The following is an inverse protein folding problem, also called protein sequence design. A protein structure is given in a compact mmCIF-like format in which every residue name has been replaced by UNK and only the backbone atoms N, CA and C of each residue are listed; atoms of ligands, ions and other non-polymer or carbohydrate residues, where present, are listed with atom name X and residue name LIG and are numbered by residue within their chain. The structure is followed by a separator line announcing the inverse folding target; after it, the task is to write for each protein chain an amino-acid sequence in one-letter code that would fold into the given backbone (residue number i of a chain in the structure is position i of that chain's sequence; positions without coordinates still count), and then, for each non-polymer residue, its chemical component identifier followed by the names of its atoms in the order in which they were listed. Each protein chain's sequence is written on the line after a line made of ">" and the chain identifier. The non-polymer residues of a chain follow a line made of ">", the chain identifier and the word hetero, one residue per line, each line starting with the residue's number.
data_IF_080116424002
#
_entry.id   IF_080116424002
#
_cell.length_a   1.000
_cell.length_b   1.000
_cell.length_c   1.000
_cell.angle_alpha   90.00
_cell.angle_beta   90.00
_cell.angle_gamma   90.00
#
_symmetry.space_group_name_H-M   'P 1'
#
loop_
_entity.id
_entity.type
_entity.pdbx_description
1 polymer ?
#
# COMPACT_ATOMS: atom_id res chain seq x y z
N UNK A 1 -68.70 -9.82 22.07
CA UNK A 1 -67.80 -9.23 23.14
C UNK A 1 -66.46 -9.74 22.27
N UNK A 2 -66.00 -8.83 21.93
CA UNK A 2 -64.56 -8.99 21.06
C UNK A 2 -63.61 -8.75 22.09
N UNK A 3 -62.48 -9.73 22.14
CA UNK A 3 -61.37 -9.83 22.54
C UNK A 3 -60.32 -8.91 21.84
N UNK A 4 -59.75 -7.71 21.84
CA UNK A 4 -58.50 -7.36 21.39
C UNK A 4 -56.97 -8.22 21.87
N UNK A 5 -56.21 -8.13 20.79
CA UNK A 5 -54.96 -8.76 20.69
C UNK A 5 -54.25 -8.16 21.32
N UNK A 6 -53.22 -8.60 22.67
CA UNK A 6 -51.86 -7.51 22.86
C UNK A 6 -50.48 -9.10 22.77
N UNK A 7 -50.15 -7.92 21.95
CA UNK A 7 -48.77 -8.57 21.36
C UNK A 7 -47.75 -8.27 22.25
N UNK A 8 -46.62 -8.94 23.01
CA UNK A 8 -45.62 -9.06 23.46
C UNK A 8 -44.75 -7.99 23.48
N UNK A 9 -44.60 -7.09 24.55
CA UNK A 9 -43.72 -5.78 24.82
C UNK A 9 -42.11 -6.44 25.08
N UNK A 10 -41.20 -6.45 23.95
CA UNK A 10 -40.01 -6.66 24.10
C UNK A 10 -39.23 -5.62 25.12
N UNK A 11 -38.72 -6.31 25.91
CA UNK A 11 -37.82 -5.52 27.16
C UNK A 11 -36.53 -4.74 26.83
N UNK A 12 -36.40 -3.74 27.13
CA UNK A 12 -35.16 -2.35 27.11
C UNK A 12 -33.86 -3.11 27.25
N UNK A 13 -33.50 -4.18 27.75
CA UNK A 13 -32.35 -4.40 28.54
C UNK A 13 -31.50 -4.60 26.77
N UNK A 14 -32.01 -5.16 26.11
CA UNK A 14 -31.38 -5.75 24.87
C UNK A 14 -30.70 -4.67 23.98
N UNK A 15 -30.92 -3.41 24.38
CA UNK A 15 -30.26 -2.26 23.41
C UNK A 15 -29.43 -1.51 24.13
N UNK A 16 -29.03 -1.54 25.14
CA UNK A 16 -27.68 -1.00 25.91
C UNK A 16 -26.51 -1.89 25.76
N UNK A 17 -26.57 -3.11 25.22
CA UNK A 17 -25.26 -3.93 25.07
C UNK A 17 -24.80 -4.18 23.50
N UNK A 18 -25.92 -3.56 22.60
CA UNK A 18 -25.57 -3.11 21.34
C UNK A 18 -24.73 -2.09 21.22
N UNK A 19 -25.20 -1.04 21.87
CA UNK A 19 -24.63 0.36 22.12
C UNK A 19 -23.47 0.45 22.84
N UNK A 20 -23.03 -0.49 23.82
CA UNK A 20 -22.10 -0.39 24.33
C UNK A 20 -21.17 -1.10 23.55
N UNK A 21 -21.23 -2.48 22.57
CA UNK A 21 -20.34 -2.90 22.12
C UNK A 21 -19.59 -2.16 20.83
N UNK A 22 -21.27 -0.97 19.96
CA UNK A 22 -20.91 -0.27 18.95
C UNK A 22 -19.69 1.00 19.59
N UNK A 23 -19.79 1.44 20.51
CA UNK A 23 -18.88 2.56 21.24
C UNK A 23 -17.52 1.87 21.29
N UNK A 24 -17.27 0.88 21.95
CA UNK A 24 -16.22 0.44 22.49
C UNK A 24 -15.34 -0.23 20.89
N UNK A 25 -16.08 -0.49 19.96
CA UNK A 25 -15.28 -0.28 18.42
C UNK A 25 -14.73 0.77 18.15
N UNK A 26 -15.98 1.80 18.15
CA UNK A 26 -15.88 3.09 17.51
C UNK A 26 -14.83 4.07 18.38
N UNK A 27 -14.84 4.02 19.58
CA UNK A 27 -13.72 4.45 20.55
C UNK A 27 -12.12 3.79 20.14
N UNK A 28 -11.68 2.76 20.05
CA UNK A 28 -10.72 1.78 19.34
C UNK A 28 -10.28 2.10 18.24
N UNK A 29 -11.40 2.23 17.33
CA UNK A 29 -10.85 3.14 16.16
C UNK A 29 -10.31 4.18 16.10
N UNK A 30 -10.71 4.92 16.69
CA UNK A 30 -10.40 6.68 16.93
C UNK A 30 -9.69 6.71 18.24
N UNK A 31 -8.44 5.58 18.47
CA UNK A 31 -6.78 5.71 18.70
C UNK A 31 -6.08 4.94 17.63
N UNK A 32 -6.88 4.80 16.33
CA UNK A 32 -6.15 3.77 15.49
C UNK A 32 -4.76 4.40 14.77
N UNK A 33 -3.73 3.43 14.45
CA UNK A 33 -3.05 4.10 13.58
C UNK A 33 -3.18 3.62 11.79
N UNK A 34 -2.09 3.60 10.61
CA UNK A 34 -2.73 3.89 9.30
C UNK A 34 -3.35 2.62 9.12
N UNK A 35 -4.63 2.63 8.49
CA UNK A 35 -5.21 1.67 8.00
C UNK A 35 -4.52 0.55 7.58
N UNK A 36 -5.13 -0.82 7.84
CA UNK A 36 -4.30 -2.06 7.80
C UNK A 36 -5.29 -3.23 6.03
N UNK A 37 -4.89 -3.62 5.22
CA UNK A 37 -6.03 -4.28 4.33
C UNK A 37 -6.61 -5.40 5.22
N UNK A 38 -7.54 -5.59 4.25
CA UNK A 38 -8.53 -6.78 4.90
C UNK A 38 -8.38 -7.68 3.81
N UNK A 39 -8.75 -9.34 4.31
CA UNK A 39 -8.65 -9.84 3.12
C UNK A 39 -9.42 -9.88 1.68
N UNK A 40 -10.09 -9.14 1.36
CA UNK A 40 -10.97 -9.06 0.16
C UNK A 40 -10.09 -8.48 -0.45
N UNK A 41 -8.85 -7.57 0.06
CA UNK A 41 -8.02 -6.79 -0.73
C UNK A 41 -6.69 -7.66 -1.29
N UNK A 42 -6.53 -9.10 -0.74
CA UNK A 42 -5.27 -9.65 -0.91
C UNK A 42 -5.73 -10.66 -2.08
N UNK A 43 -4.70 -10.90 -2.59
CA UNK A 43 -5.05 -12.36 -3.68
C UNK A 43 -4.91 -13.68 -2.89
N UNK A 44 -6.07 -14.64 -3.21
CA UNK A 44 -5.55 -15.39 -2.66
C UNK A 44 -4.37 -16.40 -2.85
N UNK A 45 -3.17 -16.53 -1.53
CA UNK A 45 -2.22 -17.42 -2.11
C UNK A 45 -2.32 -18.40 -2.28
N UNK A 46 -1.37 -18.81 -3.19
CA UNK A 46 -1.33 -20.35 -3.66
C UNK A 46 -0.91 -21.04 -2.43
N UNK A 47 -1.66 -21.96 -1.67
CA UNK A 47 -1.06 -22.68 -0.60
C UNK A 47 0.13 -23.80 -0.85
N UNK A 48 0.78 -23.31 -0.23
CA UNK A 48 2.20 -24.20 -0.61
C UNK A 48 3.26 -24.52 0.89
N UNK A 49 2.27 -25.67 1.31
CA UNK A 49 3.22 -26.40 2.27
C UNK A 49 4.86 -26.17 2.32
N UNK A 50 5.76 -25.81 3.50
CA UNK A 50 7.51 -26.14 3.06
C UNK A 50 8.06 -24.85 3.95
N UNK A 51 8.01 -25.17 5.54
CA UNK A 51 9.09 -24.03 6.08
C UNK A 51 10.32 -24.38 5.95
N UNK A 52 11.15 -23.25 5.40
CA UNK A 52 12.88 -23.47 5.42
C UNK A 52 13.21 -22.54 5.86
N UNK A 53 13.80 -22.06 7.03
CA UNK A 53 14.12 -20.90 7.81
C UNK A 53 15.28 -20.76 7.07
N UNK A 54 15.55 -19.43 6.03
CA UNK A 54 16.23 -18.33 5.57
C UNK A 54 16.79 -17.29 6.21
N UNK A 55 17.44 -16.66 6.33
CA UNK A 55 18.33 -15.24 6.44
C UNK A 55 17.24 -14.66 6.12
N UNK A 56 17.32 -13.21 7.00
CA UNK A 56 16.21 -12.20 6.56
C UNK A 56 16.62 -11.50 5.54
N UNK A 57 15.32 -11.66 4.72
CA UNK A 57 15.56 -10.78 3.13
C UNK A 57 15.09 -9.24 3.35
N UNK A 58 15.85 -7.96 3.28
CA UNK A 58 15.82 -7.33 3.44
C UNK A 58 14.88 -6.35 2.20
N UNK A 59 14.40 -5.46 1.71
CA UNK A 59 13.72 -4.99 0.87
C UNK A 59 15.15 -4.40 -0.58
N UNK A 60 15.36 -5.80 -1.14
CA UNK A 60 16.33 -5.65 -2.32
C UNK A 60 15.47 -6.18 -3.15
N UNK A 61 15.69 -5.09 -4.24
CA UNK A 61 15.47 -5.62 -5.55
C UNK A 61 16.63 -6.19 -6.16
N UNK A 62 16.28 -7.13 -7.07
CA UNK A 62 17.10 -8.02 -8.00
C UNK A 62 18.45 -6.61 -8.72
N UNK A 63 19.39 -6.58 -9.09
CA UNK A 63 19.98 -6.25 -10.15
C UNK A 63 19.46 -6.36 -11.72
N UNK A 64 18.81 -4.99 -11.87
CA UNK A 64 18.61 -5.76 -13.50
C UNK A 64 19.54 -4.37 -14.19
N UNK A 65 20.11 -4.86 -15.56
CA UNK A 65 20.72 -4.66 -16.08
C UNK A 65 20.37 -2.88 -16.61
N UNK A 66 21.17 -2.10 -16.70
CA UNK A 66 21.23 -0.40 -16.72
C UNK A 66 19.78 -0.60 -18.33
N UNK A 67 18.84 0.15 -17.92
CA UNK A 67 17.84 0.43 -18.86
C UNK A 67 18.42 1.69 -18.73
N UNK A 68 18.78 2.32 -19.66
CA UNK A 68 19.16 3.79 -20.32
C UNK A 68 18.00 4.54 -19.71
N UNK A 69 17.76 5.18 -18.71
CA UNK A 69 16.57 6.28 -18.02
C UNK A 69 16.49 7.51 -19.57
N UNK A 70 16.35 7.27 -20.36
CA UNK A 70 15.81 8.49 -21.58
C UNK A 70 14.91 9.30 -20.23
N UNK A 71 15.78 10.75 -20.17
CA UNK A 71 15.07 11.41 -19.46
C UNK A 71 13.85 11.91 -19.56
N UNK A 72 13.19 11.88 -20.47
CA UNK A 72 11.62 11.55 -20.78
C UNK A 72 10.79 11.03 -19.69
N UNK A 73 11.53 9.87 -19.33
CA UNK A 73 10.49 8.73 -18.82
C UNK A 73 10.08 8.81 -17.29
N UNK A 74 10.69 9.62 -16.82
CA UNK A 74 11.31 9.62 -15.45
C UNK A 74 9.98 10.38 -15.11
N UNK A 75 9.01 9.60 -13.92
CA UNK A 75 8.04 10.27 -13.26
C UNK A 75 8.55 11.34 -12.32
N UNK A 76 6.68 12.39 -12.66
CA UNK A 76 6.99 13.36 -11.70
C UNK A 76 6.22 14.04 -10.73
N UNK A 77 4.28 13.15 -10.92
CA UNK A 77 3.99 13.15 -10.21
C UNK A 77 2.86 11.98 -9.93
N UNK A 78 2.74 11.81 -8.63
CA UNK A 78 1.85 10.12 -8.36
C UNK A 78 0.55 10.61 -7.95
N UNK A 79 -0.10 10.16 -8.77
CA UNK A 79 -2.03 10.36 -7.81
C UNK A 79 -2.60 9.39 -8.11
N UNK A 80 -3.56 8.87 -7.19
CA UNK A 80 -4.28 7.81 -5.79
C UNK A 80 -5.82 8.34 -5.72
N UNK A 81 -6.43 8.69 -6.39
CA UNK A 81 -7.58 9.42 -5.77
C UNK A 81 -8.42 8.88 -4.74
N UNK A 82 -8.57 7.97 -4.42
CA UNK A 82 -9.50 7.23 -3.80
C UNK A 82 -9.16 7.34 -2.26
N UNK A 83 -7.71 7.52 -2.56
CA UNK A 83 -6.94 8.27 -0.89
C UNK A 83 -6.08 9.34 -0.93
N UNK A 84 -6.62 10.68 -1.78
CA UNK A 84 -6.62 11.91 -1.89
C UNK A 84 -4.96 11.91 -2.49
N UNK A 85 -3.70 11.09 -2.52
CA UNK A 85 -2.83 11.28 -2.97
C UNK A 85 -2.52 12.33 -4.44
N UNK A 86 -1.95 13.23 -4.09
CA UNK A 86 -1.19 14.06 -5.30
C UNK A 86 -0.11 14.24 -4.95
N UNK A 87 1.04 13.77 -5.33
CA UNK A 87 2.33 13.72 -4.77
C UNK A 87 3.35 14.07 -5.70
N UNK A 88 3.99 14.86 -5.69
CA UNK A 88 5.58 14.89 -6.06
C UNK A 88 6.53 13.91 -6.15
N UNK A 89 7.00 13.37 -7.30
CA UNK A 89 8.12 11.89 -7.56
C UNK A 89 9.91 12.63 -6.97
N UNK A 90 10.48 11.82 -6.28
CA UNK A 90 11.59 11.87 -6.03
C UNK A 90 12.69 10.66 -6.87
N UNK A 91 13.52 10.92 -7.32
CA UNK A 91 14.11 9.64 -7.94
C UNK A 91 15.00 8.42 -6.32
N UNK A 92 14.73 7.41 -6.27
CA UNK A 92 15.73 6.64 -5.00
C UNK A 92 16.62 5.84 -5.59
N UNK A 93 17.69 5.66 -5.00
CA UNK A 93 18.26 4.70 -5.19
C UNK A 93 18.39 3.92 -4.33
N UNK A 94 19.32 2.87 -4.20
CA UNK A 94 19.46 1.84 -2.93
C UNK A 94 20.74 2.03 -1.71
N UNK A 95 20.49 2.15 -1.43
CA UNK A 95 21.75 2.53 0.12
C UNK A 95 22.88 1.43 -0.08
N UNK A 96 24.30 1.60 0.70
CA UNK A 96 24.96 0.76 0.61
C UNK A 96 24.69 -0.74 1.40
N UNK A 97 23.66 -1.20 2.11
CA UNK A 97 23.31 -2.63 1.79
C UNK A 97 22.27 -2.87 0.89
N UNK A 98 22.46 -2.05 -0.09
CA UNK A 98 21.16 -2.63 -1.30
C UNK A 98 19.37 -2.48 -1.24
N UNK A 99 19.46 -1.75 0.00
CA UNK A 99 17.91 -1.96 0.67
C UNK A 99 17.47 -0.34 -0.37
N UNK A 100 15.98 -0.66 -0.46
CA UNK A 100 15.68 1.07 -1.59
C UNK A 100 15.57 1.48 -0.43
N UNK A 101 15.93 2.54 -1.47
CA UNK A 101 15.71 4.25 -0.44
C UNK A 101 14.32 4.84 -0.03
N UNK A 102 14.42 5.55 1.18
CA UNK A 102 12.45 6.46 0.54
C UNK A 102 13.43 8.12 0.64
N UNK A 103 12.03 8.80 0.34
CA UNK A 103 12.13 10.20 0.60
C UNK A 103 12.56 10.77 1.90
N UNK A 104 13.91 11.74 2.08
CA UNK A 104 14.04 12.35 3.15
C UNK A 104 12.25 12.57 4.22
N UNK A 105 13.04 12.52 5.49
CA UNK A 105 11.53 12.18 6.50
C UNK A 105 10.91 13.82 6.42
N UNK A 106 11.42 14.92 5.99
CA UNK A 106 11.18 16.39 5.53
C UNK A 106 10.24 16.58 4.66
N UNK A 107 10.30 15.65 3.66
CA UNK A 107 9.45 15.49 2.37
C UNK A 107 8.47 14.48 2.23
N UNK A 108 7.73 14.50 3.66
CA UNK A 108 6.73 13.39 3.83
C UNK A 108 5.21 13.50 3.05
N UNK A 109 5.44 14.71 2.25
CA UNK A 109 4.02 14.78 1.26
C UNK A 109 4.62 13.88 -0.24
N UNK A 110 5.61 13.77 -0.25
CA UNK A 110 6.50 13.31 -1.36
C UNK A 110 7.09 11.90 -1.56
N UNK A 111 6.72 11.22 -3.00
CA UNK A 111 7.01 9.68 -2.95
C UNK A 111 7.90 9.40 -3.86
N UNK A 112 8.41 7.91 -3.66
CA UNK A 112 10.33 8.14 -4.50
C UNK A 112 9.93 6.83 -5.25
N UNK A 113 10.77 7.02 -6.47
CA UNK A 113 10.31 5.71 -7.30
C UNK A 113 12.07 5.28 -7.59
N UNK A 114 11.99 3.90 -7.44
CA UNK A 114 13.35 3.23 -7.96
C UNK A 114 14.00 3.45 -9.18
N UNK A 115 14.94 4.58 -9.50
CA UNK A 115 15.23 4.63 -10.74
C UNK A 115 16.27 3.95 -11.43
N UNK A 116 17.09 2.77 -11.04
CA UNK A 116 17.36 2.16 -11.95
C UNK A 116 16.33 0.62 -12.26
N UNK A 117 15.64 0.70 -11.38
CA UNK A 117 14.34 0.03 -12.37
C UNK A 117 13.40 0.32 -13.64
N UNK A 118 12.35 -0.46 -13.71
CA UNK A 118 11.88 0.32 -15.14
C UNK A 118 10.85 1.33 -14.40
N UNK A 119 10.72 2.37 -15.50
CA UNK A 119 9.75 3.46 -15.78
C UNK A 119 8.00 3.00 -15.69
N UNK A 120 7.88 3.83 -14.42
CA UNK A 120 6.20 3.42 -14.27
C UNK A 120 5.80 3.10 -15.79
N UNK A 121 5.06 2.43 -16.44
CA UNK A 121 4.35 1.73 -17.80
C UNK A 121 5.58 1.10 -18.65
N UNK A 122 6.45 0.97 -18.40
CA UNK A 122 7.74 0.58 -19.72
C UNK A 122 7.57 -1.26 -18.90
N UNK A 123 7.89 -2.39 -19.93
CA UNK A 123 7.76 -3.64 -19.07
C UNK A 123 8.73 -3.70 -17.84
N UNK A 124 8.25 -4.66 -17.15
CA UNK A 124 8.55 -4.60 -15.76
C UNK A 124 7.89 -4.40 -14.08
N UNK A 125 8.23 -4.27 -13.38
CA UNK A 125 8.00 -4.00 -11.97
C UNK A 125 8.49 -2.34 -12.01
N UNK A 126 7.67 -1.49 -11.48
CA UNK A 126 8.44 0.07 -11.22
C UNK A 126 7.82 -0.15 -9.86
N UNK A 127 9.30 0.65 -9.04
CA UNK A 127 8.76 0.59 -7.74
C UNK A 127 8.72 1.75 -6.95
N UNK A 128 7.86 2.04 -5.90
CA UNK A 128 7.88 3.49 -5.39
C UNK A 128 7.81 3.30 -4.25
N UNK A 129 8.46 4.20 -3.13
CA UNK A 129 8.07 3.96 -1.52
C UNK A 129 8.04 5.23 -1.35
N UNK A 130 7.45 5.68 -0.39
CA UNK A 130 6.80 6.63 0.84
C UNK A 130 6.89 6.35 1.98
N UNK A 131 6.89 7.66 2.88
CA UNK A 131 6.35 7.57 4.33
C UNK A 131 4.95 7.01 4.64
N UNK A 132 4.57 6.61 5.99
CA UNK A 132 3.34 6.48 6.03
C UNK A 132 2.84 7.46 7.15
N UNK A 133 4.02 8.08 7.76
CA UNK A 133 3.30 9.13 8.79
C UNK A 133 5.07 9.48 9.10
N UNK A 134 5.17 10.69 9.49
CA UNK A 134 6.29 11.69 9.94
C UNK A 134 6.26 12.30 11.27
N UNK A 135 7.50 13.01 11.87
CA UNK A 135 7.19 13.52 12.99
C UNK A 135 6.22 14.62 13.15
N UNK A 136 5.82 15.13 11.70
CA UNK A 136 4.74 16.32 11.71
C UNK A 136 3.44 15.86 11.38
N UNK A 137 3.11 14.62 11.21
CA UNK A 137 1.62 13.78 11.18
C UNK A 137 1.78 12.72 10.31
N UNK A 138 0.52 12.28 9.49
CA UNK A 138 -0.05 11.69 8.35
C UNK A 138 0.94 12.19 7.50
N UNK A 139 2.06 10.87 6.43
CA UNK A 139 2.85 11.26 5.48
C UNK A 139 2.20 10.68 4.23
N UNK A 140 2.64 11.23 2.61
CA UNK A 140 2.59 10.92 1.52
C UNK A 140 0.91 9.57 1.48
N UNK A 141 1.72 8.28 2.39
CA UNK A 141 1.30 6.65 2.10
C UNK A 141 0.34 6.54 3.28
N UNK A 142 0.16 7.38 4.39
CA UNK A 142 -0.17 7.08 5.71
C UNK A 142 -1.72 6.36 5.22
N UNK A 143 -3.00 6.70 4.19
CA UNK A 143 -4.02 5.72 4.15
C UNK A 143 -4.10 4.33 2.70
N UNK A 144 -2.48 4.26 2.66
CA UNK A 144 -2.42 3.32 1.57
C UNK A 144 -2.87 1.74 1.47
N UNK A 145 -2.71 1.39 2.82
CA UNK A 145 -3.71 0.35 3.22
C UNK A 145 -5.03 0.07 3.53
N UNK A 146 -5.77 1.47 3.20
CA UNK A 146 -7.42 1.52 2.97
C UNK A 146 -7.71 1.49 1.41
N UNK A 147 -6.65 1.10 0.51
CA UNK A 147 -7.37 1.19 -0.83
C UNK A 147 -7.51 -0.42 -1.15
N UNK A 148 -8.79 0.17 -2.17
CA UNK A 148 -9.74 -1.01 -2.97
C UNK A 148 -9.31 -1.75 -3.86
N UNK A 149 -9.21 -3.24 -4.36
CA UNK A 149 -8.97 -3.26 -5.79
C UNK A 149 -10.06 -2.63 -6.33
N UNK A 150 -9.48 -2.26 -7.67
CA UNK A 150 -10.04 -1.44 -8.65
C UNK A 150 -9.45 -0.24 -8.86
N UNK A 151 -8.93 0.68 -7.53
CA UNK A 151 -8.94 1.73 -7.35
C UNK A 151 -7.67 2.42 -8.65
N UNK A 152 -7.70 3.67 -9.00
CA UNK A 152 -6.88 3.81 -10.52
C UNK A 152 -5.60 4.32 -9.25
N UNK A 153 -4.53 4.31 -10.08
CA UNK A 153 -3.01 4.85 -10.05
C UNK A 153 -3.13 5.47 -11.24
N UNK A 154 -2.35 6.82 -11.15
CA UNK A 154 -1.99 7.35 -12.20
C UNK A 154 -0.78 8.08 -12.13
N UNK A 155 0.65 7.76 -12.92
CA UNK A 155 1.83 8.16 -13.08
C UNK A 155 2.03 9.41 -14.10
N UNK A 156 2.44 10.40 -13.93
CA UNK A 156 2.40 11.47 -14.96
C UNK A 156 4.05 11.47 -14.82
N UNK A 157 4.63 10.96 -16.21
CA UNK A 157 5.76 11.07 -16.64
C UNK A 157 6.25 12.92 -16.83
N UNK A 158 7.94 12.99 -16.81
CA UNK A 158 8.22 14.20 -17.60
C UNK A 158 8.18 14.64 -19.17
N UNK A 159 7.84 13.61 -20.14
CA UNK A 159 7.52 13.56 -21.14
C UNK A 159 5.82 14.28 -21.49
N UNK A 160 4.93 14.45 -20.27
CA UNK A 160 4.02 14.76 -20.61
C UNK A 160 2.96 13.75 -20.28
N UNK A 161 3.22 12.49 -20.91
CA UNK A 161 2.26 11.43 -20.29
C UNK A 161 1.83 10.88 -19.05
N UNK A 162 0.66 10.70 -19.03
CA UNK A 162 0.26 9.75 -17.81
C UNK A 162 -0.09 8.56 -18.18
N UNK A 163 0.65 7.85 -16.97
CA UNK A 163 0.13 6.10 -17.19
C UNK A 163 -0.74 5.62 -16.66
N UNK A 164 -2.13 5.00 -16.33
CA UNK A 164 -3.06 4.66 -15.59
C UNK A 164 -2.57 3.03 -15.14
N UNK A 165 -3.17 2.85 -13.93
CA UNK A 165 -2.47 1.49 -13.19
C UNK A 165 -4.24 1.12 -12.38
N UNK A 166 -4.35 0.17 -12.42
CA UNK A 166 -5.47 -0.35 -11.48
C UNK A 166 -5.06 -1.07 -10.66
N UNK A 167 -5.01 -1.26 -9.29
CA UNK A 167 -4.63 -1.63 -8.11
C UNK A 167 -5.38 -2.87 -8.37
N UNK A 168 -4.77 -4.52 -7.92
CA UNK A 168 -5.52 -5.53 -8.13
C UNK A 168 -4.83 -6.36 -7.03
N UNK A 169 -4.48 -5.92 -5.91
CA UNK A 169 -3.63 -6.44 -4.84
C UNK A 169 -3.41 -5.33 -3.89
N UNK A 170 -3.72 -5.42 -2.20
CA UNK A 170 -3.05 -4.65 -0.95
C UNK A 170 -3.11 -5.67 -0.09
N UNK A 171 -1.55 -5.98 0.16
CA UNK A 171 -1.36 -6.89 0.97
C UNK A 171 -0.32 -6.69 2.24
N UNK A 172 -0.41 -6.72 3.56
CA UNK A 172 0.60 -6.21 4.26
C UNK A 172 1.51 -7.65 4.95
N UNK A 173 3.07 -7.30 4.98
CA UNK A 173 3.82 -8.00 5.24
C UNK A 173 4.57 -7.77 6.94
N UNK A 174 5.31 -8.76 7.90
CA UNK A 174 5.96 -8.55 8.77
C UNK A 174 7.35 -7.95 8.16
N UNK A 175 7.93 -7.07 8.43
CA UNK A 175 9.50 -6.88 8.23
C UNK A 175 10.55 -8.00 8.03
N UNK A 176 10.04 -8.73 8.71
CA UNK A 176 11.09 -10.53 9.01
C UNK A 176 10.55 -11.11 8.03
N UNK A 177 9.55 -10.64 7.58
CA UNK A 177 8.94 -12.13 6.18
C UNK A 177 9.01 -11.25 5.09
N UNK A 178 9.12 -10.14 4.63
CA UNK A 178 9.07 -9.59 3.76
C UNK A 178 9.11 -10.47 2.22
N UNK A 179 8.87 -10.89 1.22
CA UNK A 179 8.71 -11.70 0.25
C UNK A 179 9.57 -10.73 -0.85
N UNK A 180 10.26 -10.27 0.03
CA UNK A 180 11.46 -9.67 -1.84
C UNK A 180 11.13 -10.39 -3.04
N UNK A 181 11.26 -11.83 -3.35
CA UNK A 181 11.16 -12.12 -4.47
C UNK A 181 9.25 -11.89 -5.19
N UNK A 182 8.60 -11.66 -4.88
CA UNK A 182 7.24 -11.42 -4.76
C UNK A 182 6.91 -10.26 -5.46
N UNK A 183 7.53 -9.52 -4.29
CA UNK A 183 7.54 -7.64 -4.45
C UNK A 183 8.30 -6.81 -5.75
N UNK A 184 9.45 -7.81 -5.67
CA UNK A 184 10.54 -6.62 -6.70
C UNK A 184 10.46 -7.85 -7.76
N UNK A 185 10.11 -8.86 -8.12
CA UNK A 185 10.62 -9.35 -9.43
C UNK A 185 9.73 -9.36 -10.61
N UNK A 186 10.91 -9.01 -11.72
CA UNK A 186 10.81 -8.97 -13.20
C UNK A 186 9.64 -9.34 -13.51
N UNK A 187 8.44 -8.44 -14.19
CA UNK A 187 7.44 -9.03 -14.84
C UNK A 187 7.40 -8.62 -16.53
N UNK A 188 6.92 -9.50 -17.21
CA UNK A 188 7.04 -9.15 -18.88
C UNK A 188 5.61 -8.18 -18.78
N UNK A 189 4.81 -7.50 -18.09
CA UNK A 189 4.01 -6.98 -18.51
C UNK A 189 4.80 -5.37 -17.57
N UNK A 190 3.82 -3.71 -17.84
CA UNK A 190 4.49 -3.08 -16.79
C UNK A 190 3.75 -3.43 -15.57
N UNK A 191 3.85 -3.48 -14.50
CA UNK A 191 3.68 -3.46 -13.15
C UNK A 191 3.73 -2.18 -12.25
N UNK A 192 3.11 -2.33 -11.23
CA UNK A 192 3.45 -1.33 -10.26
C UNK A 192 3.06 -1.77 -9.26
N UNK A 193 4.56 -1.54 -7.92
CA UNK A 193 4.58 -1.60 -6.77
C UNK A 193 4.71 -0.23 -6.17
N UNK A 194 3.83 -0.20 -4.78
CA UNK A 194 3.94 0.89 -4.11
C UNK A 194 3.90 0.64 -2.36
N UNK A 195 5.24 0.90 -2.14
CA UNK A 195 5.26 0.42 -0.38
C UNK A 195 5.76 1.66 0.61
N UNK A 196 4.55 1.02 1.61
CA UNK A 196 4.69 1.95 2.84
C UNK A 196 4.84 1.41 4.25
N UNK A 197 5.53 1.85 5.00
CA UNK A 197 5.50 1.06 6.79
C UNK A 197 4.09 0.82 6.72
N UNK A 198 3.81 0.09 7.80
CA UNK A 198 2.46 -0.71 8.14
C UNK A 198 2.64 -1.56 9.23
N UNK A 199 1.54 -2.35 9.22
CA UNK A 199 1.21 -3.49 10.55
C UNK A 199 1.56 -2.63 11.76
N UNK A 200 1.54 -3.60 12.83
CA UNK A 200 1.32 -3.13 13.79
C UNK A 200 3.01 -2.34 14.54
N UNK A 201 2.60 -1.27 15.12
CA UNK A 201 3.64 -0.06 15.35
C UNK A 201 4.03 -0.47 16.97
N UNK A 202 5.43 -0.42 17.12
CA UNK A 202 5.95 -0.31 18.49
C UNK A 202 7.04 0.83 18.91
N UNK A 203 6.79 1.49 20.22
CA UNK A 203 7.27 2.56 20.48
C UNK A 203 9.24 3.02 20.02
N UNK A 204 9.57 1.16 20.59
CA UNK A 204 11.00 1.21 20.47
C UNK A 204 11.96 0.71 19.04
N UNK A 205 10.98 -0.28 18.64
CA UNK A 205 11.04 -0.69 16.51
C UNK A 205 10.60 -0.09 15.69
N UNK A 206 9.28 0.77 15.72
CA UNK A 206 8.56 1.68 14.90
C UNK A 206 7.63 0.71 14.24
N UNK A 207 7.10 0.42 13.49
CA UNK A 207 6.23 -0.06 12.48
C UNK A 207 7.06 -1.46 11.96
N UNK A 208 6.16 -2.65 12.82
CA UNK A 208 6.50 -3.76 12.12
C UNK A 208 6.27 -5.07 10.66
N UNK A 209 5.93 -3.80 9.81
CA UNK A 209 5.59 -4.47 8.79
C UNK A 209 6.01 -3.35 7.56
N UNK A 210 5.02 -3.96 6.29
CA UNK A 210 5.00 -3.04 4.92
C UNK A 210 3.75 -3.32 4.62
N UNK A 211 3.15 -2.53 4.25
CA UNK A 211 2.06 -2.03 3.30
C UNK A 211 2.73 -2.17 1.99
N UNK A 212 2.25 -3.04 1.01
CA UNK A 212 2.42 -3.31 -0.65
C UNK A 212 0.92 -3.42 -1.40
N UNK A 213 1.44 -2.32 -2.55
CA UNK A 213 -0.20 -1.98 -3.55
C UNK A 213 0.78 -2.94 -4.60
N UNK A 214 -0.25 -3.36 -5.12
CA UNK A 214 0.19 -4.06 -6.69
C UNK A 214 -0.98 -3.69 -7.49
N UNK A 215 -0.30 -3.25 -8.58
CA UNK A 215 -1.53 -2.28 -9.61
C UNK A 215 -0.57 -2.51 -10.90
N UNK A 216 -1.39 -3.33 -12.28
CA UNK A 216 -1.29 -3.58 -13.57
C UNK A 216 -1.62 -2.46 -14.13
N UNK A 217 -0.74 -2.10 -15.65
CA UNK A 217 -1.45 -1.28 -17.02
C UNK A 217 -3.08 -1.64 -16.65
N UNK A 218 -3.73 -0.24 -16.62
CA UNK A 218 -5.01 -0.01 -17.46
C UNK A 218 -5.22 -0.41 -18.61
N UNK A 219 -5.90 -0.89 -18.95
CA UNK A 219 -6.26 -1.38 -20.35
C UNK A 219 -7.12 0.59 -20.74
N UNK A 220 -6.78 0.98 -21.50
CA UNK A 220 -7.35 1.76 -22.44
C UNK A 220 -8.69 1.92 -22.35
N UNK A 221 -9.65 2.46 -22.26
CA UNK A 221 -11.08 3.01 -22.80
C UNK A 221 -10.92 2.70 -24.17
N UNK A 222 -11.24 1.84 -25.23
CA UNK A 222 -11.32 2.19 -26.83
C UNK A 222 -12.40 3.05 -27.02
#
# INVERSE_FOLDING_TARGET
>A
MASAHGAPLMQPRTRLAVLVVGIVLLVNGLRGGAPQPTAAQATAAPGGAGARIGVPERLRPPVSAPVEPRSRTVPVRLRIPAIAVDAPMAELGLDGDGVLEVPPAERADTAGWYADGPAPGEPGTAVVAGHVDSPAGRAVFYLLGGLARGSSVTVTRRDGRTVRFSVYAVEAYDKDAFPSRKVYHSSAAPELRIITCGGGYRKDTGYLGNVVVYASLAEQPG
#
